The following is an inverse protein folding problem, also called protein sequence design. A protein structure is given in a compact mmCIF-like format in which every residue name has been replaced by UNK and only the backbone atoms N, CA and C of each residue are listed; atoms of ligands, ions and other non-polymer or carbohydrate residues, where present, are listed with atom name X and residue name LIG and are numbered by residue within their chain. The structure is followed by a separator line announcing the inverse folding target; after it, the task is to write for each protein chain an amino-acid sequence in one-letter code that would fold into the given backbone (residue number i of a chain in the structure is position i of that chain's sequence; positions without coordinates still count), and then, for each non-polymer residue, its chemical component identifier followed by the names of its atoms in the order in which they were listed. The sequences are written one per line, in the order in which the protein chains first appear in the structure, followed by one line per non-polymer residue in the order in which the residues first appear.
data_IF_465121426834
#
_entry.id   IF_465121426834
#
_cell.length_a   1.000
_cell.length_b   1.000
_cell.length_c   1.000
_cell.angle_alpha   90.00
_cell.angle_beta   90.00
_cell.angle_gamma   90.00
#
_symmetry.space_group_name_H-M   'P 1'
#
loop_
_entity.id
_entity.type
_entity.pdbx_description
1 polymer ?
#
# COMPACT_ATOMS: atom_id res chain seq x y z
N UNK A 1 5.62 -8.76 7.18
CA UNK A 1 6.67 -7.96 8.49
C UNK A 1 7.94 -8.67 8.53
N UNK A 2 8.54 -9.54 8.76
CA UNK A 2 9.64 -10.04 8.60
C UNK A 2 10.56 -9.63 7.13
N UNK A 3 9.99 -9.85 6.35
CA UNK A 3 10.43 -9.06 4.97
C UNK A 3 10.90 -7.62 4.93
N UNK A 4 9.45 -6.68 5.62
CA UNK A 4 10.37 -5.95 5.84
C UNK A 4 11.28 -5.41 6.49
N UNK A 5 11.19 -6.00 8.04
CA UNK A 5 12.75 -6.07 9.23
C UNK A 5 13.62 -6.32 8.41
N UNK A 6 13.69 -7.29 7.23
CA UNK A 6 15.07 -7.66 6.59
C UNK A 6 15.67 -6.72 5.68
N UNK A 7 14.62 -5.94 4.97
CA UNK A 7 15.29 -4.63 4.70
C UNK A 7 15.13 -3.72 5.13
N UNK A 8 15.09 -3.52 6.37
CA UNK A 8 15.23 -2.58 6.90
C UNK A 8 13.97 -0.82 6.73
N UNK A 9 12.82 -1.48 6.40
CA UNK A 9 11.65 -1.20 6.01
C UNK A 9 10.88 -0.62 7.64
N UNK A 10 10.65 -1.69 8.41
CA UNK A 10 10.58 -1.38 9.69
C UNK A 10 11.28 -1.62 10.62
N UNK A 11 11.30 -1.15 11.93
CA UNK A 11 11.89 -1.54 12.95
C UNK A 11 11.92 -3.02 13.76
N UNK A 12 12.43 -3.92 14.47
CA UNK A 12 12.17 -4.90 14.62
C UNK A 12 11.45 -5.03 15.80
N UNK A 13 11.95 -4.03 16.71
CA UNK A 13 11.19 -3.57 18.24
C UNK A 13 9.59 -2.87 17.96
N UNK A 14 9.54 -2.37 17.03
CA UNK A 14 8.03 -2.06 16.74
C UNK A 14 7.08 -3.12 15.74
N UNK A 15 7.52 -4.15 15.68
CA UNK A 15 6.56 -5.06 15.07
C UNK A 15 5.50 -5.31 15.91
N UNK A 16 5.14 -5.02 17.04
CA UNK A 16 3.79 -5.38 17.80
C UNK A 16 3.01 -4.15 17.52
N UNK A 17 3.40 -3.04 17.22
CA UNK A 17 2.34 -2.17 17.15
C UNK A 17 1.88 -2.25 15.65
N UNK A 18 2.21 -3.63 14.67
CA UNK A 18 1.56 -3.69 13.24
C UNK A 18 0.81 -4.87 13.68
N UNK A 19 0.22 -5.39 14.87
CA UNK A 19 -0.66 -6.48 15.02
C UNK A 19 -1.29 -5.95 16.41
N UNK A 20 -2.48 -7.31 15.71
CA UNK A 20 -3.95 -7.11 16.71
C UNK A 20 -3.26 -8.28 17.89
N UNK A 21 -4.34 -8.04 18.99
CA UNK A 21 -4.00 -8.95 20.00
C UNK A 21 -3.99 -10.36 19.57
N UNK A 22 -4.81 -10.76 18.50
CA UNK A 22 -4.68 -12.39 17.66
C UNK A 22 -3.39 -12.64 16.86
N UNK A 23 -2.78 -11.22 17.01
CA UNK A 23 -1.26 -11.54 15.84
C UNK A 23 -1.28 -11.55 14.46
N UNK A 24 -2.65 -10.67 15.05
CA UNK A 24 -3.04 -10.63 12.71
C UNK A 24 -2.64 -8.82 12.25
N UNK A 25 -1.61 -9.10 11.13
CA UNK A 25 -1.30 -7.64 10.66
C UNK A 25 -2.51 -6.66 10.76
N UNK A 26 -2.39 -5.38 11.09
CA UNK A 26 -3.63 -4.74 11.42
C UNK A 26 -2.73 -3.37 10.52
N UNK A 27 -3.40 -3.11 9.15
CA UNK A 27 -3.11 -1.91 8.18
C UNK A 27 -2.90 -0.79 9.22
N UNK A 28 -1.82 0.08 8.18
CA UNK A 28 -1.74 0.88 9.17
C UNK A 28 -0.59 2.29 8.02
N UNK A 29 -1.22 3.73 7.71
CA UNK A 29 -0.52 4.24 6.83
C UNK A 29 1.40 4.25 6.46
N UNK A 30 1.81 3.44 7.42
CA UNK A 30 3.13 3.08 7.53
C UNK A 30 3.56 1.80 7.22
N UNK A 31 2.47 0.90 7.66
CA UNK A 31 3.11 -0.42 6.88
C UNK A 31 2.63 -0.44 5.18
N UNK A 32 1.74 0.43 4.87
CA UNK A 32 1.62 0.24 3.19
C UNK A 32 2.91 1.47 2.82
N UNK A 33 3.39 2.56 3.43
CA UNK A 33 4.45 2.66 2.67
C UNK A 33 5.77 2.18 2.95
N UNK A 34 5.70 1.00 3.81
CA UNK A 34 7.13 0.08 3.92
C UNK A 34 6.72 -1.10 2.85
N UNK A 35 5.65 -1.83 2.67
CA UNK A 35 4.89 -2.74 1.43
C UNK A 35 5.42 -1.72 0.77
N UNK A 36 5.28 -0.73 0.03
CA UNK A 36 5.01 0.08 -1.24
C UNK A 36 6.67 0.29 -1.68
N UNK A 37 6.95 0.88 -0.40
CA UNK A 37 8.94 0.28 -0.43
C UNK A 37 9.73 -0.85 -0.95
N UNK A 38 9.10 -1.58 -0.68
CA UNK A 38 9.70 -3.25 -0.75
C UNK A 38 9.03 -3.83 -2.14
N UNK A 39 8.36 -3.41 -2.63
CA UNK A 39 7.55 -3.79 -3.70
C UNK A 39 8.43 -2.95 -4.73
N UNK A 40 8.53 -2.07 -4.57
CA UNK A 40 9.40 -1.21 -5.40
C UNK A 40 11.12 -1.54 -5.74
N UNK A 41 11.41 -1.95 -4.59
CA UNK A 41 13.09 -2.76 -4.63
C UNK A 41 12.71 -3.85 -5.27
N UNK A 42 11.68 -4.37 -6.05
CA UNK A 42 11.70 -5.82 -6.67
C UNK A 42 12.27 -5.62 -8.46
N UNK A 43 12.78 -6.99 -9.12
CA UNK A 43 13.45 -6.77 -10.28
C UNK A 43 12.28 -6.99 -11.41
N UNK A 44 10.80 -6.81 -10.95
CA UNK A 44 9.78 -6.55 -11.98
C UNK A 44 9.86 -5.56 -12.76
N UNK A 45 9.94 -5.41 -14.16
CA UNK A 45 10.20 -4.49 -15.21
C UNK A 45 9.24 -3.29 -14.93
N UNK A 46 7.72 -3.55 -14.44
CA UNK A 46 6.97 -2.70 -13.96
C UNK A 46 6.35 -3.09 -12.72
N UNK A 47 5.64 -1.94 -12.10
CA UNK A 47 4.70 -2.13 -10.67
C UNK A 47 3.69 -1.14 -11.48
N UNK A 48 2.57 -1.53 -10.52
CA UNK A 48 1.61 -0.66 -10.75
C UNK A 48 1.04 -0.55 -9.18
N UNK A 49 0.55 0.85 -8.83
CA UNK A 49 0.33 1.12 -7.45
C UNK A 49 -1.57 1.55 -7.48
N UNK A 50 -2.32 1.13 -6.98
CA UNK A 50 -3.78 1.23 -6.91
C UNK A 50 -4.46 2.48 -6.32
N UNK A 51 -5.29 2.95 -6.64
CA UNK A 51 -5.68 4.63 -5.99
C UNK A 51 -6.17 4.76 -4.76
N UNK A 52 -6.42 3.32 -5.05
CA UNK A 52 -7.22 2.82 -3.29
C UNK A 52 -6.30 2.96 -2.23
N UNK A 53 -4.82 2.53 -2.79
CA UNK A 53 -3.53 2.64 -1.92
C UNK A 53 -3.03 3.82 -1.13
N UNK A 54 -3.80 4.71 -2.57
CA UNK A 54 -3.38 5.88 -2.48
C UNK A 54 -4.04 6.78 -1.54
N UNK A 55 -5.43 6.06 -1.76
CA UNK A 55 -6.19 7.45 -0.94
C UNK A 55 -6.83 6.23 0.60
N UNK A 56 -6.19 4.95 0.68
CA UNK A 56 -6.73 4.38 1.98
C UNK A 56 -7.82 3.68 2.04
N UNK A 57 -8.24 3.33 0.84
CA UNK A 57 -9.90 2.43 0.60
C UNK A 57 -9.27 1.50 1.69
N UNK A 58 -10.29 0.77 2.65
CA UNK A 58 -10.78 -0.20 3.30
C UNK A 58 -11.22 -1.20 2.41
N UNK A 59 -12.08 -0.79 1.60
CA UNK A 59 -13.41 -2.01 0.95
C UNK A 59 -12.71 -2.14 -0.46
N UNK A 60 -13.03 -3.79 -0.81
CA UNK A 60 -13.01 -3.98 -2.04
C UNK A 60 -13.96 -3.70 -3.13
N UNK A 61 -13.34 -3.22 -4.25
CA UNK A 61 -14.05 -2.48 -5.63
C UNK A 61 -14.84 -4.14 -5.96
N UNK A 62 -14.68 -4.89 -5.60
CA UNK A 62 -15.02 -6.54 -6.15
C UNK A 62 -15.15 -7.51 -5.38
N UNK A 63 -15.77 -8.41 -4.61
CA UNK A 63 -15.59 -9.57 -4.00
C UNK A 63 -16.17 -10.98 -4.61
N UNK A 64 -14.71 -11.44 -5.22
CA UNK A 64 -15.04 -12.53 -6.04
C UNK A 64 -16.26 -13.88 -5.01
N UNK A 65 -17.38 -14.21 -6.26
CA UNK A 65 -18.27 -15.32 -5.53
C UNK A 65 -19.65 -15.12 -5.08
N UNK A 66 -19.64 -13.50 -5.08
CA UNK A 66 -21.13 -12.80 -4.86
C UNK A 66 -21.69 -11.90 -5.55
N UNK A 67 -22.48 -12.30 -6.24
CA UNK A 67 -23.80 -11.60 -6.73
C UNK A 67 -24.42 -10.42 -6.53
N UNK A 68 -24.91 -10.35 -4.95
CA UNK A 68 -26.10 -9.55 -4.53
C UNK A 68 -25.66 -9.11 -3.13
N UNK A 69 -24.36 -10.24 -2.56
CA UNK A 69 -23.92 -9.62 -1.67
C UNK A 69 -23.14 -8.77 -0.98
N UNK A 70 -22.09 -8.50 -1.79
CA UNK A 70 -21.41 -6.95 -2.35
C UNK A 70 -21.71 -5.92 -3.55
N UNK A 71 -21.57 -5.10 -2.85
CA UNK A 71 -21.32 -4.19 -4.12
C UNK A 71 -20.58 -3.86 -5.45
N UNK A 72 -20.49 -4.71 -5.60
CA UNK A 72 -19.72 -5.43 -6.79
C UNK A 72 -19.15 -4.17 -7.95
N UNK A 73 -17.85 -3.83 -8.00
CA UNK A 73 -18.32 -2.19 -9.14
C UNK A 73 -18.97 -1.11 -9.34
N UNK A 74 -19.22 -1.00 -7.87
CA UNK A 74 -20.33 0.21 -7.84
C UNK A 74 -19.44 1.38 -7.29
N UNK A 75 -18.40 0.90 -5.97
CA UNK A 75 -17.78 1.73 -5.69
C UNK A 75 -16.88 2.98 -5.93
N UNK A 76 -17.26 3.66 -5.52
CA UNK A 76 -16.47 5.34 -6.08
C UNK A 76 -15.49 5.02 -4.81
N UNK A 77 -14.35 6.00 -5.22
CA UNK A 77 -13.29 6.83 -4.20
C UNK A 77 -13.81 7.62 -3.39
N UNK A 78 -13.92 7.64 -2.02
CA UNK A 78 -13.63 8.87 -1.54
C UNK A 78 -13.20 9.87 -1.20
N UNK A 79 -12.21 10.44 -2.35
CA UNK A 79 -11.54 11.42 -2.71
C UNK A 79 -12.15 11.59 -4.21
N UNK A 80 -12.22 12.70 -4.39
CA UNK A 80 -12.36 13.26 -5.90
C UNK A 80 -10.84 13.66 -6.37
N UNK A 81 -10.75 13.69 -7.47
CA UNK A 81 -9.61 14.00 -8.67
C UNK A 81 -8.52 15.02 -8.13
N UNK A 82 -9.38 15.98 -7.48
CA UNK A 82 -8.56 17.11 -7.06
C UNK A 82 -8.16 17.36 -5.61
N UNK A 83 -8.56 16.77 -4.64
CA UNK A 83 -8.48 15.66 -3.10
C UNK A 83 -6.90 14.79 -3.44
N UNK A 84 -7.41 14.49 -4.95
CA UNK A 84 -6.03 13.28 -5.20
C UNK A 84 -4.86 14.14 -5.27
N UNK A 85 -5.37 14.77 -6.44
CA UNK A 85 -3.79 15.49 -7.30
C UNK A 85 -3.28 16.74 -6.02
N UNK A 86 -3.91 17.14 -5.43
CA UNK A 86 -3.57 17.89 -4.78
C UNK A 86 -3.21 17.67 -2.93
N UNK A 87 -3.82 16.84 -3.04
CA UNK A 87 -2.93 16.05 -1.90
C UNK A 87 -1.72 15.58 -1.55
N UNK A 88 -0.92 15.43 -0.34
CA UNK A 88 0.24 14.98 -0.28
C UNK A 88 0.68 13.58 -0.72
N UNK A 89 -0.55 12.89 -0.41
CA UNK A 89 -0.52 11.70 -0.32
C UNK A 89 0.18 10.63 -1.60
N UNK A 90 -0.32 11.09 -2.66
CA UNK A 90 0.00 10.86 -4.18
C UNK A 90 1.40 10.99 -4.38
N UNK A 91 2.10 12.66 -4.13
CA UNK A 91 3.39 12.71 -4.31
C UNK A 91 4.01 12.06 -3.33
N UNK A 92 3.96 11.32 -2.05
CA UNK A 92 4.14 10.86 -0.81
C UNK A 92 4.58 9.41 -1.74
N UNK A 93 3.67 9.03 -2.22
CA UNK A 93 3.60 7.75 -2.84
C UNK A 93 4.30 7.50 -3.55
N UNK A 94 4.66 8.49 -4.64
CA UNK A 94 5.30 8.17 -5.89
C UNK A 94 6.56 8.15 -5.66
N UNK A 95 6.88 9.28 -4.15
CA UNK A 95 8.53 9.44 -4.22
C UNK A 95 9.13 7.97 -3.31
N UNK A 96 8.21 7.50 -2.55
CA UNK A 96 8.66 5.97 -1.95
C UNK A 96 9.11 4.78 -3.05
N UNK A 97 8.11 5.07 -4.41
CA UNK A 97 8.07 3.81 -5.52
C UNK A 97 9.07 4.43 -6.42
N UNK A 98 9.02 5.98 -6.37
CA UNK A 98 10.59 6.41 -7.41
C UNK A 98 11.66 5.98 -6.25
N UNK A 99 12.26 5.69 -5.54
CA UNK A 99 13.12 5.52 -4.67
C UNK A 99 13.60 4.35 -4.75
N UNK A 100 12.34 3.26 -4.80
CA UNK A 100 12.86 1.74 -4.55
C UNK A 100 12.75 1.75 -5.97
N UNK A 101 12.37 2.49 -7.17
CA UNK A 101 12.66 1.94 -8.71
C UNK A 101 14.78 2.35 -9.32
N UNK A 102 14.40 3.38 -8.28
CA UNK A 102 15.87 3.89 -8.56
C UNK A 102 17.07 2.85 -7.73
N UNK A 103 16.68 2.25 -7.03
CA UNK A 103 17.99 1.57 -6.49
C UNK A 103 17.81 0.07 -7.14
N UNK A 104 16.49 -0.62 -7.14
CA UNK A 104 16.32 -1.46 -7.90
C UNK A 104 16.70 -1.33 -8.94
N UNK A 105 17.03 -0.63 -10.40
CA UNK A 105 17.74 0.19 -11.16
C UNK A 105 19.70 -0.09 -11.23
N UNK A 106 19.78 -0.01 -10.10
CA UNK A 106 21.52 -0.01 -9.55
C UNK A 106 22.05 -1.40 -9.36
N UNK A 107 20.94 -2.31 -9.21
CA UNK A 107 21.57 -3.84 -8.78
C UNK A 107 21.62 -4.57 -10.33
#
# INVERSE_FOLDING_TARGET
LQALVAEGLLAPERLGEFLSDSGTPTYTPELGDAILSYLARSRARLMLVQLEDVVGESEQANLPGTTDEHPNWRRRLSLNLGEIIYGTRLSKVAELVTEGRLQAARR
#
